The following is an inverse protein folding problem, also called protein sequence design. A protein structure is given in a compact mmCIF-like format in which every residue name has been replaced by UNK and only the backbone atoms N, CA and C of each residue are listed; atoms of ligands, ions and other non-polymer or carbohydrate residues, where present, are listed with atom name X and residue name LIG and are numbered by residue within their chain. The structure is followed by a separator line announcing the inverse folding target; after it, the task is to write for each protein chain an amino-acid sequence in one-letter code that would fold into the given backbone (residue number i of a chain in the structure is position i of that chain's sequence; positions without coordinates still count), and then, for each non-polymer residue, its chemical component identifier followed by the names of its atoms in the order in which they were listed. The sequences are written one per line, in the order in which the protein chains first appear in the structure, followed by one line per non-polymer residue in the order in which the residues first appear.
data_IF_903069746106
#
_entry.id   IF_903069746106
#
_cell.length_a   1.000
_cell.length_b   1.000
_cell.length_c   1.000
_cell.angle_alpha   90.00
_cell.angle_beta   90.00
_cell.angle_gamma   90.00
#
_symmetry.space_group_name_H-M   'P 1'
#
loop_
_entity.id
_entity.type
_entity.pdbx_description
1 polymer ?
#
# COMPACT_ATOMS: atom_id res chain seq x y z
N UNK A 1 23.61 0.82 -24.15
CA UNK A 1 25.13 0.95 -23.52
C UNK A 1 24.98 -0.37 -22.87
N UNK A 2 25.25 -1.75 -23.52
CA UNK A 2 25.84 -2.47 -22.23
C UNK A 2 26.61 -1.96 -21.39
N UNK A 3 26.71 -1.26 -20.69
CA UNK A 3 27.91 -1.23 -19.70
C UNK A 3 27.22 -1.95 -17.92
N UNK A 4 28.60 -2.63 -17.52
CA UNK A 4 28.05 -2.75 -15.91
C UNK A 4 27.74 -1.68 -14.85
N UNK A 5 26.78 -2.73 -14.19
CA UNK A 5 26.10 -1.26 -13.43
C UNK A 5 27.27 -0.66 -12.61
N UNK A 6 28.04 0.43 -12.75
CA UNK A 6 28.87 0.79 -11.65
C UNK A 6 28.96 2.37 -11.30
N UNK A 7 29.50 2.56 -10.14
CA UNK A 7 29.30 3.71 -9.71
C UNK A 7 29.39 5.02 -10.35
N UNK A 8 30.58 4.58 -11.64
CA UNK A 8 31.07 5.93 -12.13
C UNK A 8 29.79 6.05 -13.13
N UNK A 9 29.08 4.72 -13.87
CA UNK A 9 27.93 5.00 -14.96
C UNK A 9 26.87 5.61 -14.23
N UNK A 10 26.32 5.14 -12.89
CA UNK A 10 25.32 6.07 -12.02
C UNK A 10 25.69 7.22 -11.93
N UNK A 11 26.85 7.94 -11.66
CA UNK A 11 27.14 9.19 -11.43
C UNK A 11 27.66 10.17 -12.20
N UNK A 12 27.84 9.82 -13.50
CA UNK A 12 27.61 10.41 -15.00
C UNK A 12 26.07 10.49 -15.45
N UNK A 13 24.76 9.26 -15.01
CA UNK A 13 23.01 9.35 -15.32
C UNK A 13 22.91 10.87 -14.03
N UNK A 14 23.21 10.27 -12.56
CA UNK A 14 22.69 11.76 -11.80
C UNK A 14 23.31 12.99 -12.58
N UNK A 15 24.10 13.42 -13.28
CA UNK A 15 25.02 14.85 -13.63
C UNK A 15 23.59 14.94 -15.07
N UNK A 16 23.88 14.08 -15.21
CA UNK A 16 23.13 14.54 -16.82
C UNK A 16 21.36 14.71 -16.27
N UNK A 17 21.04 13.86 -15.56
CA UNK A 17 19.65 14.11 -14.90
C UNK A 17 19.64 15.90 -14.08
N UNK A 18 20.03 15.78 -13.62
CA UNK A 18 20.29 17.03 -12.10
C UNK A 18 20.99 18.48 -12.99
N UNK A 19 22.24 18.52 -14.01
CA UNK A 19 22.44 19.53 -14.84
C UNK A 19 21.73 19.82 -15.93
N UNK A 20 21.08 18.81 -16.43
CA UNK A 20 20.19 19.56 -17.50
C UNK A 20 19.05 20.62 -17.44
N UNK A 21 19.69 21.75 -17.86
CA UNK A 21 18.45 22.72 -17.27
C UNK A 21 17.37 23.05 -18.23
N UNK A 22 16.94 22.03 -18.68
CA UNK A 22 15.76 22.02 -19.57
C UNK A 22 14.58 20.69 -18.02
N UNK A 23 15.79 20.23 -17.31
CA UNK A 23 14.76 19.37 -16.21
C UNK A 23 14.41 20.35 -15.09
N UNK A 24 13.11 20.23 -14.80
CA UNK A 24 12.70 21.14 -13.54
C UNK A 24 13.30 20.67 -12.17
N UNK A 25 14.12 19.37 -12.21
CA UNK A 25 14.42 18.67 -10.87
C UNK A 25 16.18 19.34 -10.36
N UNK A 26 15.55 19.91 -9.09
CA UNK A 26 16.96 20.56 -8.76
C UNK A 26 18.00 19.01 -7.60
N UNK A 27 19.29 19.44 -7.45
CA UNK A 27 20.04 18.28 -6.38
C UNK A 27 18.83 18.19 -5.18
N UNK A 28 18.98 17.29 -4.78
CA UNK A 28 17.99 16.55 -3.58
C UNK A 28 19.02 17.07 -1.98
N UNK A 29 18.15 17.50 -1.45
CA UNK A 29 19.13 17.73 0.33
C UNK A 29 19.28 15.93 0.82
N UNK A 30 18.74 14.97 0.10
CA UNK A 30 18.78 13.57 0.82
C UNK A 30 18.32 12.98 -0.38
N UNK A 31 19.06 11.65 -0.76
CA UNK A 31 19.26 10.51 -1.49
C UNK A 31 19.42 9.70 -0.55
N UNK A 32 18.59 8.72 -0.95
CA UNK A 32 17.92 7.46 -0.19
C UNK A 32 18.12 6.29 -1.42
N UNK A 33 19.08 5.53 -0.91
CA UNK A 33 19.33 4.32 -1.93
C UNK A 33 19.27 3.09 -0.50
N UNK A 34 19.72 1.67 -0.98
CA UNK A 34 20.30 0.12 -0.74
C UNK A 34 21.90 0.31 -0.31
N UNK A 35 21.99 -0.69 0.12
CA UNK A 35 23.39 -1.18 0.28
C UNK A 35 24.21 -1.35 -0.83
N UNK A 36 23.95 -1.09 -2.44
CA UNK A 36 24.56 -1.61 -3.71
C UNK A 36 25.86 -1.34 -3.94
N UNK A 37 27.01 -1.04 -4.09
CA UNK A 37 28.03 -1.26 -4.46
C UNK A 37 28.27 0.03 -5.57
N UNK A 38 27.33 0.38 -6.50
CA UNK A 38 26.82 1.44 -7.40
C UNK A 38 26.33 2.42 -6.47
N UNK A 39 26.37 2.67 -5.77
CA UNK A 39 25.94 3.88 -5.14
C UNK A 39 27.42 4.14 -3.72
N UNK A 40 28.19 3.18 -4.17
CA UNK A 40 29.57 3.53 -3.16
C UNK A 40 30.70 4.19 -3.96
N UNK A 41 31.67 5.02 -3.68
CA UNK A 41 32.73 5.40 -4.53
C UNK A 41 32.66 6.94 -5.28
N UNK A 42 32.57 6.67 -6.53
CA UNK A 42 32.79 8.23 -6.97
C UNK A 42 31.19 8.86 -6.64
N UNK A 43 29.84 7.81 -7.02
CA UNK A 43 28.59 8.03 -6.65
C UNK A 43 28.04 8.85 -5.61
N UNK A 44 28.81 8.49 -4.48
CA UNK A 44 28.86 9.02 -2.97
C UNK A 44 29.67 10.47 -2.77
N UNK A 45 30.87 10.11 -3.63
CA UNK A 45 31.60 11.85 -3.92
C UNK A 45 30.78 12.55 -4.51
N UNK A 46 30.01 12.48 -5.17
CA UNK A 46 29.44 13.36 -6.27
C UNK A 46 28.48 14.08 -5.32
N UNK A 47 27.28 13.27 -4.72
CA UNK A 47 26.39 13.44 -3.99
C UNK A 47 26.40 14.16 -3.09
N UNK A 48 27.75 13.76 -2.11
CA UNK A 48 28.55 14.59 -1.17
C UNK A 48 28.96 16.03 -1.94
N UNK A 49 29.67 16.24 -2.84
CA UNK A 49 29.99 17.71 -3.45
C UNK A 49 28.85 18.54 -3.64
N UNK A 50 27.60 18.10 -4.45
CA UNK A 50 26.07 18.83 -4.06
C UNK A 50 25.63 19.13 -3.07
N UNK A 51 26.23 18.58 -1.96
CA UNK A 51 25.48 18.73 0.01
C UNK A 51 24.65 17.57 -0.32
N UNK A 52 24.59 16.57 -0.82
CA UNK A 52 23.24 15.94 -0.53
C UNK A 52 23.64 14.86 0.34
N UNK A 53 23.18 14.60 1.60
CA UNK A 53 22.92 13.69 2.68
C UNK A 53 22.42 12.54 1.87
N UNK A 54 23.22 10.87 2.18
CA UNK A 54 23.23 9.75 1.77
C UNK A 54 22.10 8.83 2.53
N UNK A 55 21.38 8.29 2.83
CA UNK A 55 20.62 7.48 3.93
C UNK A 55 20.72 6.42 3.04
N UNK A 56 21.20 4.86 3.70
CA UNK A 56 21.11 3.82 3.10
C UNK A 56 19.81 2.42 3.98
N UNK A 57 19.49 2.07 2.96
CA UNK A 57 18.15 1.48 3.93
C UNK A 57 18.96 -0.08 4.75
N UNK A 58 18.36 -0.49 5.83
CA UNK A 58 18.90 -1.30 6.87
C UNK A 58 18.96 -2.81 6.04
N UNK A 59 18.16 -3.17 5.30
CA UNK A 59 17.99 -4.42 4.54
C UNK A 59 18.16 -4.41 2.68
N UNK A 60 19.13 -4.99 2.71
CA UNK A 60 19.46 -5.86 1.27
C UNK A 60 17.94 -6.42 0.72
N UNK A 61 17.53 -5.94 -0.36
CA UNK A 61 16.32 -6.39 -1.08
C UNK A 61 16.46 -5.65 -2.55
N UNK A 62 17.19 -6.60 -2.96
CA UNK A 62 17.55 -6.17 -4.84
C UNK A 62 16.39 -6.11 -5.30
N UNK A 63 15.43 -5.32 -5.85
CA UNK A 63 14.79 -5.47 -7.19
C UNK A 63 15.52 -5.07 -8.30
N UNK A 64 16.09 -6.18 -8.94
CA UNK A 64 16.86 -6.24 -10.61
C UNK A 64 14.96 -5.89 -11.08
N UNK A 65 15.49 -4.92 -12.34
CA UNK A 65 14.48 -4.78 -13.23
C UNK A 65 15.07 -4.96 -14.51
N UNK A 66 15.16 -6.20 -15.36
CA UNK A 66 15.65 -6.40 -16.60
C UNK A 66 15.04 -4.67 -17.65
N UNK A 67 16.48 -4.83 -18.40
CA UNK A 67 16.51 -3.92 -19.01
C UNK A 67 15.65 -4.08 -20.87
N UNK A 68 14.30 -3.44 -20.63
CA UNK A 68 13.22 -3.34 -22.69
C UNK A 68 13.96 -1.83 -22.90
N UNK A 69 15.18 -2.31 -23.93
CA UNK A 69 15.68 0.00 -24.20
C UNK A 69 14.77 0.43 -24.77
N UNK A 70 13.44 0.66 -24.69
CA UNK A 70 12.25 1.04 -26.09
C UNK A 70 11.44 1.54 -25.44
N UNK A 71 10.72 0.78 -24.59
CA UNK A 71 9.81 1.24 -23.76
C UNK A 71 9.68 1.67 -22.35
N UNK A 72 11.23 2.03 -22.16
CA UNK A 72 11.16 2.44 -20.60
C UNK A 72 10.60 4.21 -21.00
N UNK A 73 11.45 5.05 -22.16
CA UNK A 73 11.33 6.14 -22.24
C UNK A 73 9.78 6.60 -22.42
N UNK A 74 9.38 6.09 -22.93
CA UNK A 74 7.57 5.66 -23.65
C UNK A 74 7.43 6.21 -22.27
N UNK A 75 6.83 4.83 -21.50
CA UNK A 75 6.51 4.70 -19.41
C UNK A 75 6.60 5.94 -19.49
N UNK A 76 8.24 6.30 -19.15
CA UNK A 76 8.43 7.36 -18.25
C UNK A 76 8.31 9.17 -18.71
N UNK A 77 7.61 8.98 -19.58
CA UNK A 77 6.97 10.21 -20.57
C UNK A 77 5.37 9.69 -20.20
N UNK A 78 5.04 8.92 -20.04
CA UNK A 78 3.61 8.64 -19.66
C UNK A 78 3.16 9.07 -18.56
N UNK A 79 4.07 8.42 -17.71
CA UNK A 79 4.27 8.31 -16.04
C UNK A 79 4.26 10.00 -15.71
N UNK A 80 4.67 10.65 -15.93
CA UNK A 80 5.63 12.14 -15.91
C UNK A 80 4.20 13.01 -16.33
N UNK A 81 3.50 12.20 -17.30
CA UNK A 81 2.49 13.20 -17.93
C UNK A 81 1.04 12.85 -17.69
N UNK A 82 0.79 12.33 -17.04
CA UNK A 82 -0.40 11.24 -16.75
C UNK A 82 -1.14 11.94 -15.18
N UNK A 83 -2.55 11.99 -15.43
CA UNK A 83 -2.88 12.72 -14.15
C UNK A 83 -2.90 11.78 -13.48
N UNK A 84 -2.46 11.83 -11.96
CA UNK A 84 -2.71 10.90 -10.54
C UNK A 84 -3.96 10.89 -10.41
N UNK A 85 -4.43 10.07 -9.62
CA UNK A 85 -5.70 9.96 -9.20
C UNK A 85 -5.59 10.57 -7.40
N UNK A 86 -4.69 10.52 -6.97
CA UNK A 86 -4.44 10.86 -5.67
C UNK A 86 -4.44 12.50 -5.68
N UNK A 87 -4.03 13.22 -6.74
CA UNK A 87 -3.53 14.39 -6.35
C UNK A 87 -4.37 15.54 -7.59
N UNK A 88 -5.11 14.52 -8.53
CA UNK A 88 -5.90 15.14 -9.75
C UNK A 88 -4.74 15.91 -10.52
N UNK A 89 -3.48 16.10 -10.60
CA UNK A 89 -2.39 16.49 -11.28
C UNK A 89 -1.70 15.81 -11.71
N UNK A 90 -0.44 15.97 -13.03
CA UNK A 90 0.74 15.12 -13.32
C UNK A 90 1.65 15.27 -12.40
N UNK A 91 2.66 14.52 -12.33
CA UNK A 91 3.52 14.80 -11.91
C UNK A 91 4.57 15.95 -12.38
N UNK A 92 4.89 15.91 -13.74
CA UNK A 92 5.43 16.98 -14.20
C UNK A 92 4.64 18.77 -14.20
N UNK A 93 3.69 18.68 -13.64
CA UNK A 93 3.07 19.82 -12.48
C UNK A 93 3.21 20.27 -11.53
N UNK A 94 3.04 19.00 -10.90
CA UNK A 94 3.11 19.03 -9.41
C UNK A 94 4.87 19.30 -9.10
N UNK A 95 5.82 18.92 -9.53
CA UNK A 95 6.81 19.38 -8.95
C UNK A 95 7.01 20.73 -9.01
N UNK A 96 7.04 21.59 -9.99
CA UNK A 96 7.20 23.07 -10.30
C UNK A 96 6.18 23.50 -8.31
N UNK A 97 5.56 23.31 -8.01
CA UNK A 97 4.42 23.89 -7.20
C UNK A 97 5.19 23.23 -5.68
N UNK A 98 5.42 24.67 -4.62
CA UNK A 98 5.91 24.14 -3.50
C UNK A 98 5.28 22.97 -2.57
N UNK A 99 4.01 22.87 -2.29
CA UNK A 99 3.01 22.15 -1.82
C UNK A 99 1.65 21.74 -2.95
N UNK A 100 1.66 20.45 -2.46
CA UNK A 100 0.57 19.84 -3.60
C UNK A 100 -0.28 19.10 -2.41
N UNK A 101 -2.18 19.71 -2.48
CA UNK A 101 -2.89 18.71 -1.50
C UNK A 101 -2.97 18.16 -2.17
N UNK A 102 -3.57 16.37 -1.18
CA UNK A 102 -4.20 14.89 -2.23
C UNK A 102 -5.68 15.45 -1.80
N UNK A 103 -6.17 14.92 -2.73
CA UNK A 103 -7.59 15.11 -2.83
C UNK A 103 -8.64 14.15 -1.86
N UNK A 104 -9.41 15.12 -0.93
CA UNK A 104 -9.65 14.19 0.09
C UNK A 104 -10.17 12.27 -0.18
N UNK A 105 -10.34 11.97 0.68
CA UNK A 105 -10.78 10.44 0.33
C UNK A 105 -12.48 10.84 -0.17
N UNK A 106 -12.70 10.16 -1.22
CA UNK A 106 -14.28 10.20 -1.15
C UNK A 106 -14.82 9.90 -0.15
N UNK A 107 -16.13 10.45 -0.07
CA UNK A 107 -16.79 10.22 1.09
C UNK A 107 -17.50 8.72 0.69
N UNK A 108 -17.96 7.68 1.89
CA UNK A 108 -18.26 6.82 2.15
C UNK A 108 -19.91 6.69 1.07
N UNK A 109 -20.15 6.63 0.15
CA UNK A 109 -21.39 6.16 -1.02
C UNK A 109 -22.46 5.29 -0.57
N UNK A 110 -23.75 5.28 0.15
CA UNK A 110 -24.29 4.42 0.90
C UNK A 110 -25.14 4.95 1.76
N UNK A 111 -26.31 4.54 1.97
CA UNK A 111 -27.15 4.56 3.44
C UNK A 111 -26.22 4.24 4.60
N UNK A 112 -26.61 4.84 5.72
CA UNK A 112 -25.80 5.08 6.90
C UNK A 112 -26.76 4.90 7.99
N UNK A 113 -27.01 4.44 9.01
CA UNK A 113 -27.55 3.88 9.95
C UNK A 113 -28.69 3.39 9.71
N UNK A 114 -30.75 3.49 9.93
CA UNK A 114 -31.53 2.69 9.87
C UNK A 114 -31.51 2.70 8.19
N UNK A 115 -30.89 3.00 7.46
CA UNK A 115 -31.21 2.84 5.56
C UNK A 115 -30.21 1.98 5.48
N UNK A 116 -29.10 1.47 6.37
CA UNK A 116 -28.07 0.20 6.06
C UNK A 116 -29.06 -0.87 5.96
N UNK A 117 -28.97 -1.93 4.78
CA UNK A 117 -29.36 -3.41 4.57
C UNK A 117 -28.57 -3.82 5.92
N UNK A 118 -29.34 -3.99 7.07
CA UNK A 118 -28.81 -5.34 8.51
C UNK A 118 -28.71 -6.49 7.73
N UNK A 119 -27.42 -7.23 8.83
CA UNK A 119 -27.52 -8.79 9.00
C UNK A 119 -28.29 -9.28 9.78
N UNK A 120 -28.82 -10.39 9.21
CA UNK A 120 -29.39 -10.67 10.41
C UNK A 120 -29.19 -11.73 11.54
N UNK A 121 -29.39 -11.96 12.52
CA UNK A 121 -29.00 -12.88 13.02
C UNK A 121 -28.75 -14.46 12.70
N UNK A 122 -29.68 -14.67 12.26
CA UNK A 122 -29.43 -15.80 11.24
C UNK A 122 -28.13 -15.80 10.13
N UNK A 123 -27.41 -14.67 9.73
CA UNK A 123 -26.31 -14.67 8.99
C UNK A 123 -25.05 -15.03 9.55
N UNK A 124 -24.31 -16.00 9.01
CA UNK A 124 -23.32 -17.17 9.57
C UNK A 124 -22.50 -15.34 8.85
N UNK A 125 -21.66 -15.38 9.67
CA UNK A 125 -20.01 -14.20 8.86
C UNK A 125 -18.43 -14.17 9.59
N UNK A 126 -17.68 -14.25 8.57
CA UNK A 126 -16.55 -13.93 9.06
C UNK A 126 -16.24 -12.47 8.98
N UNK A 127 -15.01 -12.56 10.03
CA UNK A 127 -14.42 -10.98 10.23
C UNK A 127 -13.47 -10.99 9.42
N UNK A 128 -13.20 -9.14 9.54
CA UNK A 128 -11.69 -8.89 8.77
C UNK A 128 -10.75 -9.04 10.17
N UNK A 129 -9.97 -9.35 10.71
CA UNK A 129 -8.78 -9.56 11.85
C UNK A 129 -8.13 -8.38 11.78
N UNK A 130 -7.72 -7.91 13.04
CA UNK A 130 -6.88 -6.78 13.15
C UNK A 130 -5.40 -7.38 13.10
N UNK A 131 -4.70 -6.59 12.48
CA UNK A 131 -2.74 -6.63 12.80
C UNK A 131 -2.60 -7.35 13.64
N UNK A 132 -2.78 -6.53 15.23
CA UNK A 132 -2.75 -7.60 16.12
C UNK A 132 -3.50 -9.02 16.18
N UNK A 133 -4.33 -9.56 15.56
CA UNK A 133 -4.62 -10.51 16.00
C UNK A 133 -4.15 -11.39 14.93
N UNK A 134 -3.69 -11.21 13.80
CA UNK A 134 -2.74 -11.77 12.83
C UNK A 134 -1.75 -12.41 13.06
N UNK A 135 -1.60 -13.97 12.99
CA UNK A 135 -0.28 -14.74 13.82
C UNK A 135 0.44 -15.15 12.20
N UNK A 136 -0.25 -15.13 11.16
CA UNK A 136 0.50 -15.76 9.82
C UNK A 136 1.66 -15.31 9.57
N UNK A 137 2.35 -15.98 8.51
CA UNK A 137 3.64 -15.47 7.85
C UNK A 137 3.41 -14.52 6.68
N UNK A 138 4.90 -13.80 6.55
CA UNK A 138 4.57 -13.03 4.85
C UNK A 138 3.69 -12.60 4.22
N UNK A 139 2.78 -12.29 4.15
CA UNK A 139 1.53 -12.00 2.94
C UNK A 139 1.52 -10.58 2.87
N UNK A 140 1.17 -10.08 1.89
CA UNK A 140 1.17 -8.52 1.87
C UNK A 140 0.07 -7.95 2.80
N UNK A 141 0.31 -6.77 2.81
CA UNK A 141 -0.67 -6.39 3.63
C UNK A 141 -1.93 -5.76 3.21
N UNK A 142 -2.39 -5.58 2.08
CA UNK A 142 -3.27 -5.33 1.07
C UNK A 142 -4.32 -6.63 0.91
N UNK A 143 -3.87 -7.44 1.21
CA UNK A 143 -4.35 -9.00 1.43
C UNK A 143 -5.58 -8.71 2.54
N UNK A 144 -7.17 -9.15 2.47
CA UNK A 144 -8.20 -9.09 3.20
C UNK A 144 -7.57 -10.24 4.29
N UNK A 145 -7.31 -10.84 5.35
CA UNK A 145 -7.39 -11.14 6.32
C UNK A 145 -8.27 -11.73 7.33
N UNK A 146 -9.49 -12.87 6.67
CA UNK A 146 -10.45 -13.14 7.70
C UNK A 146 -10.37 -13.99 8.53
N UNK A 147 -11.21 -13.98 9.52
CA UNK A 147 -11.31 -14.77 10.45
C UNK A 147 -11.59 -16.08 10.27
N UNK A 148 -10.53 -17.67 10.69
CA UNK A 148 -10.67 -19.04 10.27
C UNK A 148 -11.97 -19.42 10.39
N UNK A 149 -12.46 -19.01 12.06
CA UNK A 149 -14.20 -19.50 11.99
C UNK A 149 -15.00 -18.70 12.16
N UNK A 150 -15.94 -19.50 11.95
CA UNK A 150 -17.93 -19.17 11.57
C UNK A 150 -18.16 -18.24 13.02
N UNK A 151 -18.85 -16.87 12.71
CA UNK A 151 -19.71 -16.51 13.83
C UNK A 151 -21.37 -15.60 13.28
N UNK A 152 -21.80 -16.01 13.93
CA UNK A 152 -23.13 -15.48 14.11
C UNK A 152 -23.31 -14.36 14.93
N UNK A 153 -24.01 -13.52 14.36
CA UNK A 153 -24.40 -12.20 14.88
C UNK A 153 -25.06 -12.31 16.23
N UNK A 154 -24.78 -11.43 17.17
CA UNK A 154 -25.00 -11.69 18.71
C UNK A 154 -25.95 -10.23 18.64
N UNK A 155 -25.77 -9.10 18.35
CA UNK A 155 -26.17 -8.24 18.85
C UNK A 155 -26.02 -7.03 17.87
N UNK A 156 -26.57 -5.72 17.51
CA UNK A 156 -26.30 -5.34 16.30
C UNK A 156 -26.86 -3.60 17.49
N UNK A 157 -26.08 -2.47 17.12
CA UNK A 157 -26.55 -1.23 17.67
C UNK A 157 -26.75 -0.40 16.70
N UNK A 158 -27.35 0.10 16.53
CA UNK A 158 -28.41 1.45 15.10
C UNK A 158 -28.24 2.69 15.76
N UNK A 159 -27.69 3.37 15.49
CA UNK A 159 -27.86 4.86 15.95
C UNK A 159 -28.00 5.65 14.61
N UNK A 160 -28.53 6.84 14.69
CA UNK A 160 -28.76 8.03 13.42
C UNK A 160 -27.81 8.39 12.51
N UNK A 161 -27.47 8.52 11.50
CA UNK A 161 -26.16 8.99 11.00
C UNK A 161 -25.02 8.09 11.80
N UNK A 162 -24.60 6.97 11.59
CA UNK A 162 -23.89 6.54 12.31
C UNK A 162 -23.69 4.79 11.87
N UNK A 163 -22.57 4.39 11.82
CA UNK A 163 -22.39 2.95 11.19
C UNK A 163 -22.96 2.03 11.97
N UNK A 164 -23.45 0.74 11.83
CA UNK A 164 -24.16 -0.23 12.46
C UNK A 164 -22.97 -0.95 12.99
N UNK A 165 -23.19 -1.12 14.11
CA UNK A 165 -22.10 -1.93 15.05
C UNK A 165 -22.74 -3.40 15.08
N UNK A 166 -21.83 -4.38 15.01
CA UNK A 166 -22.33 -5.94 15.21
C UNK A 166 -21.37 -6.01 16.36
N UNK A 167 -21.98 -7.07 17.28
CA UNK A 167 -21.46 -7.69 17.72
C UNK A 167 -21.47 -9.83 17.69
N UNK A 168 -20.64 -10.52 17.88
CA UNK A 168 -20.55 -12.00 17.04
C UNK A 168 -20.52 -12.95 18.38
N UNK A 169 -20.80 -13.85 18.13
CA UNK A 169 -20.62 -15.03 18.72
C UNK A 169 -20.35 -16.58 18.25
N UNK A 170 -19.79 -16.97 18.57
CA UNK A 170 -19.35 -18.66 17.98
C UNK A 170 -20.08 -19.91 18.64
N UNK A 171 -20.52 -20.47 18.05
CA UNK A 171 -21.21 -21.96 18.77
C UNK A 171 -20.63 -22.33 19.76
N UNK A 172 -19.67 -21.59 20.61
CA UNK A 172 -18.97 -22.01 21.88
C UNK A 172 -19.56 -20.92 22.86
N UNK A 173 -20.39 -20.12 22.72
CA UNK A 173 -20.22 -18.75 23.35
C UNK A 173 -19.71 -17.76 23.48
N UNK A 174 -18.49 -18.12 22.99
CA UNK A 174 -17.54 -17.05 22.80
C UNK A 174 -17.28 -15.75 21.54
N UNK A 175 -16.54 -14.74 21.71
CA UNK A 175 -16.24 -14.21 20.49
C UNK A 175 -15.33 -12.98 20.59
N UNK A 176 -15.62 -12.20 19.76
CA UNK A 176 -13.92 -10.98 20.02
C UNK A 176 -14.79 -10.15 20.36
N UNK A 177 -13.73 -9.64 21.72
CA UNK A 177 -13.78 -8.43 22.68
C UNK A 177 -14.53 -7.13 21.86
N UNK A 178 -14.40 -6.82 20.83
CA UNK A 178 -14.51 -5.18 20.03
C UNK A 178 -16.04 -5.74 19.13
N UNK A 179 -16.64 -4.94 18.29
CA UNK A 179 -17.96 -4.83 17.67
C UNK A 179 -17.27 -4.35 16.19
N UNK A 180 -17.71 -4.44 15.31
CA UNK A 180 -17.41 -4.30 13.82
C UNK A 180 -18.46 -3.82 13.13
N UNK A 181 -17.98 -3.31 11.93
CA UNK A 181 -18.88 -2.89 10.61
C UNK A 181 -19.00 -3.85 9.68
N UNK A 182 -20.49 -3.50 9.14
CA UNK A 182 -20.73 -4.35 7.97
C UNK A 182 -19.45 -4.76 6.73
N UNK A 183 -18.52 -3.73 6.82
CA UNK A 183 -17.71 -3.92 5.76
C UNK A 183 -16.37 -4.69 6.42
N UNK A 184 -16.11 -5.11 7.63
CA UNK A 184 -15.01 -5.79 8.23
C UNK A 184 -16.08 -7.04 8.33
N UNK A 185 -17.33 -7.48 7.86
CA UNK A 185 -18.20 -8.75 8.19
C UNK A 185 -18.25 -9.02 6.62
N UNK A 186 -18.13 -11.01 6.48
CA UNK A 186 -18.23 -11.19 5.14
C UNK A 186 -19.30 -12.41 5.27
N UNK A 187 -20.67 -12.07 4.91
CA UNK A 187 -21.67 -13.25 4.96
C UNK A 187 -20.99 -14.23 3.99
N UNK A 188 -21.17 -15.68 5.19
CA UNK A 188 -20.97 -17.20 4.16
C UNK A 188 -22.47 -17.70 4.17
N UNK A 189 -22.38 -18.05 2.48
CA UNK A 189 -23.72 -18.59 2.14
C UNK A 189 -23.70 -20.42 3.23
N UNK A 190 -24.87 -20.38 3.60
CA UNK A 190 -25.55 -22.04 4.48
C UNK A 190 -24.42 -23.32 3.98
N UNK A 191 -24.63 -23.07 2.30
CA UNK A 191 -23.66 -24.22 1.80
C UNK A 191 -21.90 -24.15 1.19
N UNK A 192 -21.36 -23.46 2.27
CA UNK A 192 -20.01 -22.89 1.77
C UNK A 192 -19.22 -24.24 2.71
N UNK A 193 -18.79 -25.35 2.54
CA UNK A 193 -17.29 -26.16 3.12
C UNK A 193 -16.29 -25.69 3.04
N UNK A 194 -15.89 -25.33 3.77
CA UNK A 194 -13.90 -24.58 4.38
C UNK A 194 -13.07 -26.38 4.32
N UNK A 195 -11.86 -25.71 3.10
CA UNK A 195 -11.36 -26.71 3.60
C UNK A 195 -11.03 -26.78 5.13
N UNK A 196 -10.65 -28.53 5.36
CA UNK A 196 -10.63 -29.14 6.99
C UNK A 196 -9.35 -28.11 7.23
N UNK A 197 -9.33 -27.78 9.06
CA UNK A 197 -8.57 -26.91 9.57
C UNK A 197 -7.40 -27.32 9.21
N UNK A 198 -6.99 -29.39 9.00
CA UNK A 198 -5.05 -29.24 9.00
C UNK A 198 -5.04 -28.73 7.81
N UNK A 199 -5.59 -27.55 6.85
CA UNK A 199 -4.84 -27.30 5.66
C UNK A 199 -4.28 -25.92 5.99
N UNK A 200 -4.87 -25.15 6.76
CA UNK A 200 -4.31 -24.20 7.89
C UNK A 200 -3.49 -24.25 8.67
N UNK A 201 -3.43 -25.19 9.15
CA UNK A 201 -2.29 -25.11 10.50
C UNK A 201 -0.64 -25.53 9.42
N UNK A 202 -0.08 -24.92 9.03
CA UNK A 202 1.59 -24.91 8.98
C UNK A 202 1.86 -24.27 10.45
#
# INVERSE_FOLDING_TARGET
MQGILTSSTIAKCLEKIYDNPKNPLIWLKVFLSDKGSEFKGECEKLLRKHGVRIQKAKSKKTMELDDLPGIIDSIVEDLNNSVTCLLGISPAEAIKKKNVFAKPSKPRKGPIGFDVKRLFFDDSVIYLLDPSEYEGERRRATDMNWSSKIYNIRESLVQKNQLVLYWLIDDEGNGPERSFVREELQVIPPNVEYPPQWVLAN
#
